data_IF_386946454033
#
_entry.id   IF_386946454033
#
_cell.length_a   1.000
_cell.length_b   1.000
_cell.length_c   1.000
_cell.angle_alpha   90.00
_cell.angle_beta   90.00
_cell.angle_gamma   90.00
#
_symmetry.space_group_name_H-M   'P 1'
#
loop_
_entity.id
_entity.type
_entity.pdbx_description
1 polymer ?
#
# COMPACT_ATOMS: atom_id res chain seq x y z
N UNK A 1 -34.90 -24.09 -11.97
CA UNK A 1 -35.72 -23.82 -10.73
C UNK A 1 -35.47 -24.65 -9.46
N UNK A 2 -34.63 -24.36 -8.80
CA UNK A 2 -34.71 -24.93 -7.32
C UNK A 2 -34.64 -23.70 -6.56
N UNK A 3 -35.86 -23.92 -5.83
CA UNK A 3 -36.47 -23.31 -4.44
C UNK A 3 -35.49 -22.97 -3.51
N UNK A 4 -34.43 -23.27 -3.60
CA UNK A 4 -33.36 -23.01 -2.65
C UNK A 4 -32.44 -21.64 -2.65
N UNK A 5 -32.06 -21.51 -4.07
CA UNK A 5 -31.74 -20.31 -5.11
C UNK A 5 -32.29 -18.84 -4.55
N UNK A 6 -33.68 -18.69 -4.73
CA UNK A 6 -34.40 -17.78 -4.10
C UNK A 6 -34.34 -17.23 -2.84
N UNK A 7 -34.61 -18.36 -1.98
CA UNK A 7 -34.16 -18.28 -0.58
C UNK A 7 -33.01 -17.80 -0.32
N UNK A 8 -32.15 -18.14 -0.76
CA UNK A 8 -30.61 -17.78 -0.28
C UNK A 8 -30.29 -16.24 -1.07
N UNK A 9 -30.98 -16.03 -2.06
CA UNK A 9 -31.06 -14.65 -3.09
C UNK A 9 -31.57 -13.26 -1.42
N UNK A 10 -33.43 -13.95 -1.18
CA UNK A 10 -33.60 -13.34 -0.41
C UNK A 10 -32.90 -13.14 0.77
N UNK A 11 -32.65 -13.81 1.54
CA UNK A 11 -31.51 -13.93 2.89
C UNK A 11 -30.51 -12.63 2.60
N UNK A 12 -29.74 -12.97 1.95
CA UNK A 12 -28.74 -11.85 1.18
C UNK A 12 -29.14 -10.77 0.87
N UNK A 13 -30.13 -10.14 0.25
CA UNK A 13 -30.81 -9.02 0.03
C UNK A 13 -31.11 -8.57 1.82
N UNK A 14 -31.99 -9.01 2.73
CA UNK A 14 -32.14 -8.59 4.22
C UNK A 14 -31.29 -8.58 4.62
N UNK A 15 -29.85 -9.19 4.60
CA UNK A 15 -28.49 -9.14 5.28
C UNK A 15 -28.12 -7.45 4.79
N UNK A 16 -28.00 -7.42 3.27
CA UNK A 16 -27.47 -6.12 2.49
C UNK A 16 -28.46 -5.02 3.21
N UNK A 17 -29.68 -4.87 2.84
CA UNK A 17 -30.58 -3.86 3.47
C UNK A 17 -30.28 -3.66 4.90
N UNK A 18 -30.02 -4.94 6.14
CA UNK A 18 -29.52 -4.60 7.19
C UNK A 18 -28.61 -3.18 7.46
N UNK A 19 -27.25 -4.37 6.54
CA UNK A 19 -26.10 -3.17 6.70
C UNK A 19 -26.29 -1.76 6.57
N UNK A 20 -26.76 -1.88 5.16
CA UNK A 20 -27.11 -0.45 4.84
C UNK A 20 -28.11 0.79 5.44
N UNK A 21 -29.16 -0.13 6.22
CA UNK A 21 -29.60 0.72 7.43
C UNK A 21 -28.64 1.10 8.47
N UNK A 22 -28.30 -0.10 8.66
CA UNK A 22 -26.89 0.77 10.23
C UNK A 22 -26.12 1.44 9.53
N UNK A 23 -25.08 1.36 8.54
CA UNK A 23 -24.31 2.22 7.56
C UNK A 23 -24.97 3.70 8.07
N UNK A 24 -26.10 3.71 7.26
CA UNK A 24 -26.97 4.99 7.60
C UNK A 24 -27.36 5.62 8.73
N UNK A 25 -27.35 4.97 10.21
CA UNK A 25 -27.67 5.51 11.16
C UNK A 25 -26.24 5.93 11.82
N UNK A 26 -25.65 5.26 11.37
CA UNK A 26 -24.01 5.89 11.77
C UNK A 26 -23.29 7.27 11.16
N UNK A 27 -23.87 7.28 9.75
CA UNK A 27 -23.54 8.58 9.16
C UNK A 27 -24.16 9.38 9.34
N UNK A 28 -25.92 8.55 9.83
CA UNK A 28 -26.42 10.40 10.30
C UNK A 28 -25.98 10.54 11.75
N UNK A 29 -25.74 9.97 12.78
CA UNK A 29 -25.00 9.81 14.17
C UNK A 29 -23.61 10.73 14.16
N UNK A 30 -23.09 10.61 12.86
CA UNK A 30 -21.69 11.40 12.65
C UNK A 30 -21.91 12.94 12.60
N UNK A 31 -20.71 13.42 13.88
CA UNK A 31 -21.15 14.68 13.62
C UNK A 31 -20.75 15.35 11.96
N UNK A 32 -21.30 16.94 12.43
CA UNK A 32 -20.81 17.49 10.43
C UNK A 32 -19.72 17.92 10.77
N UNK A 33 -18.08 16.77 10.41
CA UNK A 33 -17.00 16.95 10.28
C UNK A 33 -16.97 18.41 8.88
N UNK A 34 -16.52 19.02 9.41
CA UNK A 34 -15.80 20.15 8.22
C UNK A 34 -15.12 19.57 7.23
N UNK A 35 -15.47 19.92 6.06
CA UNK A 35 -14.55 18.98 4.88
C UNK A 35 -13.69 20.37 4.90
N UNK A 36 -12.32 20.18 5.80
CA UNK A 36 -11.09 20.74 5.58
C UNK A 36 -10.32 19.42 4.71
N UNK A 37 -9.90 19.60 3.72
CA UNK A 37 -9.37 18.80 3.00
C UNK A 37 -7.84 18.76 3.69
N UNK A 38 -7.15 18.48 4.57
CA UNK A 38 -5.94 18.12 4.94
C UNK A 38 -4.89 18.71 4.18
N UNK A 39 -4.62 20.12 4.20
CA UNK A 39 -3.39 20.20 3.87
C UNK A 39 -2.00 19.26 4.42
N UNK A 40 -1.08 19.09 3.67
CA UNK A 40 0.14 18.19 3.64
C UNK A 40 0.53 18.53 5.55
N UNK A 41 0.35 18.41 6.41
CA UNK A 41 0.97 18.87 7.66
C UNK A 41 -0.57 19.12 8.53
N UNK A 42 -1.75 19.16 8.08
CA UNK A 42 -2.70 19.70 8.89
C UNK A 42 -3.20 18.42 10.06
N UNK A 43 -2.74 18.55 10.94
CA UNK A 43 -3.27 17.28 12.18
C UNK A 43 -4.91 17.99 12.62
N UNK A 44 -5.50 16.58 12.13
CA UNK A 44 -6.83 16.49 12.34
C UNK A 44 -6.94 16.59 13.71
N UNK A 45 -6.49 17.25 14.92
CA UNK A 45 -6.16 17.29 16.10
C UNK A 45 -6.95 17.99 17.13
N UNK A 46 -8.12 18.57 16.87
CA UNK A 46 -8.35 19.26 17.90
C UNK A 46 -8.89 18.63 18.94
N UNK A 47 -7.58 17.58 19.58
CA UNK A 47 -7.84 16.99 20.92
C UNK A 47 -7.43 18.01 22.18
N UNK A 48 -8.54 18.44 22.30
CA UNK A 48 -7.85 20.21 23.66
C UNK A 48 -6.82 19.21 25.05
N UNK A 49 -5.35 19.81 24.88
CA UNK A 49 -4.99 19.37 25.89
C UNK A 49 -4.20 17.96 26.17
N UNK A 50 -4.34 17.38 25.37
CA UNK A 50 -3.29 16.38 25.88
C UNK A 50 -1.99 15.93 24.87
N UNK A 51 -1.39 15.71 25.43
CA UNK A 51 0.51 15.73 24.99
C UNK A 51 0.47 14.93 23.71
N UNK A 52 0.18 15.16 22.48
CA UNK A 52 0.89 14.64 21.57
C UNK A 52 1.78 13.93 20.83
N UNK A 53 1.56 12.91 21.93
CA UNK A 53 2.94 12.21 21.04
C UNK A 53 2.74 11.13 20.01
N UNK A 54 3.37 11.16 19.31
CA UNK A 54 3.09 10.60 17.50
C UNK A 54 2.69 9.49 18.02
N UNK A 55 1.54 8.97 17.39
CA UNK A 55 0.65 8.05 17.32
C UNK A 55 1.60 6.84 16.83
N UNK A 56 2.68 6.93 15.89
CA UNK A 56 4.13 6.31 15.75
C UNK A 56 5.11 6.44 15.90
N UNK A 57 5.82 5.55 16.18
CA UNK A 57 6.80 5.89 16.96
C UNK A 57 8.25 6.50 15.53
N UNK A 58 9.17 7.10 15.67
CA UNK A 58 9.41 7.85 14.97
C UNK A 58 9.90 6.72 14.06
N UNK A 59 10.50 6.91 12.80
CA UNK A 59 11.06 6.14 11.95
C UNK A 59 12.44 6.23 12.04
N UNK A 60 13.33 5.00 12.30
CA UNK A 60 14.71 4.56 12.11
C UNK A 60 15.54 4.80 11.00
N UNK A 61 16.54 5.40 11.44
CA UNK A 61 17.40 5.30 9.75
C UNK A 61 16.95 3.86 8.73
N UNK A 62 16.89 2.97 9.70
CA UNK A 62 16.85 1.96 8.75
C UNK A 62 15.84 1.65 7.83
N UNK A 63 14.21 2.06 8.52
CA UNK A 63 13.32 2.24 8.02
C UNK A 63 13.10 3.07 6.54
N UNK A 64 13.87 4.43 6.98
CA UNK A 64 13.82 5.15 5.72
C UNK A 64 14.58 4.45 4.44
N UNK A 65 16.34 4.01 5.24
CA UNK A 65 16.72 3.53 3.75
C UNK A 65 16.29 2.39 3.20
N UNK A 66 15.46 1.28 3.58
CA UNK A 66 14.56 -0.01 3.15
C UNK A 66 13.43 0.88 2.04
N UNK A 67 12.61 2.08 2.61
CA UNK A 67 11.43 2.86 1.62
C UNK A 67 12.77 3.32 0.24
N UNK A 68 13.49 4.11 0.84
CA UNK A 68 14.29 4.94 -0.26
C UNK A 68 14.79 3.72 -1.38
N UNK A 69 15.68 2.74 -0.92
CA UNK A 69 16.16 1.77 -1.81
C UNK A 69 14.51 1.11 -2.57
N UNK A 70 14.06 0.87 -2.10
CA UNK A 70 12.57 0.09 -2.58
C UNK A 70 12.08 1.00 -3.61
N UNK A 71 11.80 2.30 -3.12
CA UNK A 71 11.53 3.17 -3.69
C UNK A 71 12.17 3.48 -5.47
N UNK A 72 13.61 3.45 -5.28
CA UNK A 72 14.80 3.40 -6.47
C UNK A 72 14.72 2.48 -7.36
N UNK A 73 14.06 1.05 -6.84
CA UNK A 73 14.23 -0.73 -7.65
C UNK A 73 12.67 0.20 -8.11
N UNK A 74 11.65 0.07 -7.58
CA UNK A 74 10.69 0.30 -7.97
C UNK A 74 10.34 1.44 -9.62
N UNK A 75 11.19 2.44 -9.27
CA UNK A 75 11.08 3.45 -10.28
C UNK A 75 12.25 3.07 -11.53
N UNK A 76 13.20 2.01 -10.71
CA UNK A 76 13.90 1.44 -12.07
C UNK A 76 13.28 0.62 -12.79
N UNK A 77 12.33 -0.10 -12.29
CA UNK A 77 11.48 -1.53 -12.65
C UNK A 77 10.85 -0.71 -13.61
N UNK A 78 9.54 0.69 -13.12
CA UNK A 78 8.68 1.34 -14.23
C UNK A 78 9.89 1.68 -15.57
N UNK A 79 10.83 1.96 -15.45
CA UNK A 79 11.41 2.48 -16.22
C UNK A 79 12.33 1.82 -17.69
N UNK A 80 12.85 1.10 -17.02
CA UNK A 80 13.92 -0.52 -17.58
C UNK A 80 13.04 -1.37 -18.04
N UNK A 81 12.03 -2.20 -17.19
CA UNK A 81 11.36 -3.11 -16.99
C UNK A 81 9.98 -3.16 -17.78
N UNK A 82 9.56 -1.54 -17.84
CA UNK A 82 8.29 -1.84 -18.28
C UNK A 82 6.75 -2.57 -16.88
N UNK A 83 7.83 -2.32 -15.53
CA UNK A 83 7.16 -2.80 -14.35
C UNK A 83 5.64 -1.86 -14.48
N UNK A 84 4.27 -2.36 -14.25
CA UNK A 84 3.29 -1.12 -13.35
C UNK A 84 3.27 -1.78 -12.15
N UNK A 85 2.37 -1.07 -11.40
CA UNK A 85 2.11 -0.83 -10.51
C UNK A 85 1.23 -1.70 -10.06
N UNK A 86 0.69 -3.11 -8.93
CA UNK A 86 -0.23 -3.50 -8.60
C UNK A 86 -0.52 -3.42 -6.88
N UNK A 87 -1.63 -3.88 -6.73
CA UNK A 87 -2.07 -4.14 -5.52
C UNK A 87 -3.05 -5.87 -5.22
N UNK A 88 -1.89 -6.55 -4.13
CA UNK A 88 -2.89 -7.20 -3.45
C UNK A 88 -3.17 -7.15 -2.14
N UNK A 89 -4.39 -7.59 -1.68
CA UNK A 89 -5.16 -7.55 -0.74
C UNK A 89 -4.23 -8.38 0.69
N UNK A 90 -3.75 -9.31 -0.28
CA UNK A 90 -2.58 -9.98 1.50
C UNK A 90 -1.45 -9.48 1.56
N UNK A 91 -0.69 -9.16 0.50
CA UNK A 91 0.72 -8.71 0.25
C UNK A 91 0.76 -6.88 0.34
N UNK A 92 -0.03 -6.32 -0.22
CA UNK A 92 -0.31 -5.11 0.15
C UNK A 92 0.12 -4.34 -1.39
N UNK A 93 0.53 -3.37 -1.68
CA UNK A 93 1.02 -2.95 -3.22
C UNK A 93 2.63 -3.64 -3.72
N UNK A 94 2.36 -4.29 -4.88
CA UNK A 94 3.20 -4.81 -5.63
C UNK A 94 3.58 -3.99 -6.87
N UNK A 95 4.71 -4.75 -7.49
CA UNK A 95 5.19 -4.73 -9.29
C UNK A 95 4.58 -5.47 -9.84
N UNK A 96 4.14 -5.62 -11.04
CA UNK A 96 3.96 -6.47 -12.06
C UNK A 96 5.00 -6.13 -12.81
N UNK A 97 5.83 -7.38 -13.38
CA UNK A 97 6.45 -7.49 -14.34
C UNK A 97 5.85 -8.38 -15.58
N UNK A 98 5.98 -7.88 -16.90
CA UNK A 98 5.77 -8.48 -17.86
C UNK A 98 3.91 -9.39 -18.04
N UNK A 99 3.29 -8.80 -17.34
CA UNK A 99 1.74 -9.26 -16.50
C UNK A 99 2.01 -10.40 -15.52
N UNK A 100 2.79 -10.21 -14.71
CA UNK A 100 3.12 -11.52 -13.33
C UNK A 100 3.57 -10.49 -12.24
N UNK A 101 2.77 -11.14 -11.57
CA UNK A 101 3.53 -10.42 -10.32
C UNK A 101 5.26 -10.11 -10.04
N UNK A 102 6.03 -9.78 -9.62
CA UNK A 102 7.04 -9.84 -9.14
C UNK A 102 7.99 -10.90 -8.06
N UNK A 103 8.36 -10.75 -7.77
CA UNK A 103 8.76 -12.03 -6.52
C UNK A 103 8.78 -11.11 -5.25
N UNK A 104 9.12 -11.62 -3.78
CA UNK A 104 8.93 -10.62 -3.06
C UNK A 104 10.38 -9.94 -2.70
N UNK A 105 10.10 -8.45 -3.20
CA UNK A 105 11.50 -7.54 -3.33
C UNK A 105 12.19 -7.59 -1.80
N UNK A 106 11.46 -7.52 -0.65
CA UNK A 106 12.09 -7.02 1.00
C UNK A 106 13.29 -7.89 1.34
N UNK A 107 13.06 -9.48 1.20
CA UNK A 107 14.50 -9.77 1.45
C UNK A 107 15.66 -9.53 1.24
N UNK A 108 15.50 -8.98 -0.37
CA UNK A 108 16.92 -9.14 -1.28
C UNK A 108 17.59 -7.59 -0.54
N UNK A 109 16.17 -6.20 -0.35
CA UNK A 109 16.84 -5.23 0.15
C UNK A 109 17.07 -5.03 1.57
N UNK A 110 16.50 -6.29 2.81
CA UNK A 110 16.81 -6.36 3.67
C UNK A 110 18.47 -6.79 4.05
N UNK A 111 19.03 -7.70 2.88
CA UNK A 111 19.96 -7.91 3.05
C UNK A 111 21.21 -7.17 2.58
N UNK A 112 20.45 -6.05 1.76
CA UNK A 112 21.74 -5.20 1.63
C UNK A 112 21.70 -4.18 2.86
N UNK A 113 20.95 -3.63 3.15
CA UNK A 113 21.02 -2.87 4.40
C UNK A 113 21.53 -3.54 5.80
N UNK A 114 20.72 -4.63 6.28
CA UNK A 114 21.26 -5.26 7.24
C UNK A 114 22.45 -6.56 6.94
N UNK A 115 23.03 -6.93 6.32
CA UNK A 115 24.21 -7.47 6.32
C UNK A 115 25.63 -6.84 5.61
N UNK A 116 25.12 -5.93 4.61
CA UNK A 116 25.35 -4.90 3.13
C UNK A 116 26.13 -5.70 2.17
N UNK A 117 25.11 -6.67 2.22
CA UNK A 117 25.43 -7.59 0.96
C UNK A 117 24.31 -7.22 -0.01
N UNK A 118 25.08 -6.62 -1.58
CA UNK A 118 23.91 -6.07 -2.43
C UNK A 118 24.02 -7.41 -3.57
N UNK A 119 24.39 -8.44 -3.48
CA UNK A 119 24.98 -9.95 -4.25
C UNK A 119 23.48 -10.55 -4.86
N UNK A 120 22.30 -10.58 -3.45
CA UNK A 120 20.82 -10.88 -3.81
C UNK A 120 20.37 -9.63 -4.54
N UNK A 121 20.42 -8.97 -4.38
CA UNK A 121 19.57 -7.60 -4.85
C UNK A 121 20.11 -7.34 -6.50
N UNK A 122 21.46 -7.33 -6.39
CA UNK A 122 21.64 -7.34 -7.56
C UNK A 122 21.27 -8.32 -8.86
N UNK A 123 21.44 -9.42 -8.08
CA UNK A 123 20.99 -11.12 -8.99
C UNK A 123 19.53 -10.66 -9.36
N UNK A 124 18.76 -10.34 -8.70
CA UNK A 124 17.28 -10.28 -8.64
C UNK A 124 16.92 -9.41 -10.02
N UNK A 125 17.42 -8.33 -9.53
CA UNK A 125 17.64 -6.71 -10.89
C UNK A 125 17.38 -7.52 -11.85
N UNK A 126 18.48 -8.09 -12.28
CA UNK A 126 19.25 -8.74 -13.51
C UNK A 126 18.33 -9.42 -14.05
N UNK A 127 17.60 -10.86 -13.05
CA UNK A 127 16.44 -11.96 -13.27
C UNK A 127 15.55 -10.97 -13.71
N UNK A 128 15.49 -9.95 -13.35
CA UNK A 128 13.71 -9.28 -13.65
C UNK A 128 14.13 -8.30 -14.64
N UNK A 129 15.03 -8.44 -15.18
CA UNK A 129 15.14 -7.39 -16.27
C UNK A 129 15.10 -5.90 -16.00
N UNK A 130 15.69 -5.34 -14.37
CA UNK A 130 15.44 -4.17 -14.36
C UNK A 130 16.90 -3.63 -14.65
N UNK A 131 16.70 -2.81 -14.88
CA UNK A 131 18.55 -2.04 -15.05
C UNK A 131 18.87 -0.72 -14.46
N UNK A 132 19.11 -1.00 -13.35
CA UNK A 132 19.65 0.37 -12.55
C UNK A 132 21.04 1.10 -12.93
N UNK A 133 21.63 0.33 -13.84
CA UNK A 133 22.71 1.42 -14.11
C UNK A 133 22.44 2.20 -15.77
N UNK A 134 21.23 2.52 -16.07
CA UNK A 134 20.78 3.03 -17.18
C UNK A 134 20.26 4.88 -16.17
N UNK A 135 20.90 5.67 -16.70
CA UNK A 135 20.86 7.08 -16.20
C UNK A 135 19.06 7.61 -15.74
N UNK A 136 18.30 7.46 -14.94
CA UNK A 136 16.78 8.40 -15.10
C UNK A 136 17.06 9.94 -15.37
N UNK A 137 17.12 10.07 -16.72
CA UNK A 137 16.39 11.23 -17.00
C UNK A 137 15.45 12.18 -16.27
N UNK A 138 15.42 13.03 -15.13
CA UNK A 138 14.85 13.85 -14.54
C UNK A 138 14.23 14.59 -15.80
N UNK A 139 13.16 15.00 -15.84
CA UNK A 139 12.84 16.32 -16.44
C UNK A 139 11.94 17.57 -15.89
#
# INVERSE_FOLDING_TARGET
>A
DHPGDDQETERSSALAAGLTAEMAREEAAAPAEQAASPAPGATLLDIGALPLFPLQPPRTSRELLTDHVTAMVCCAAMDTAGAAPGLDWLDGPTLVINGVRAGDLTPHVLSLIEDGDPAPLRAWLVESGIRPEKPVRLV
#
